data_IF_232863759759
#
_entry.id   IF_232863759759
#
_cell.length_a   1.000
_cell.length_b   1.000
_cell.length_c   1.000
_cell.angle_alpha   90.00
_cell.angle_beta   90.00
_cell.angle_gamma   90.00
#
_symmetry.space_group_name_H-M   'P 1'
#
loop_
_entity.id
_entity.type
_entity.pdbx_description
1 polymer ?
#
# COMPACT_ATOMS: atom_id res chain seq x y z
N UNK A 1 -19.02 39.48 21.92
CA UNK A 1 -18.13 38.42 21.51
C UNK A 1 -19.62 37.27 20.81
N UNK A 2 -20.69 37.76 20.33
CA UNK A 2 -21.69 36.84 20.12
C UNK A 2 -21.61 36.04 19.27
N UNK A 3 -20.86 36.00 17.77
CA UNK A 3 -20.13 34.81 17.16
C UNK A 3 -19.86 33.70 17.51
N UNK A 4 -18.86 33.78 18.48
CA UNK A 4 -18.40 32.69 19.26
C UNK A 4 -19.53 31.76 20.25
N UNK A 5 -20.49 32.13 20.17
CA UNK A 5 -21.64 31.91 21.48
C UNK A 5 -23.10 31.22 20.53
N UNK A 6 -23.37 32.26 19.19
CA UNK A 6 -24.73 32.00 18.96
C UNK A 6 -24.27 31.79 17.77
N UNK A 7 -23.25 31.64 16.75
CA UNK A 7 -23.33 31.80 15.32
C UNK A 7 -23.59 32.49 14.43
N UNK A 8 -24.28 33.58 15.11
CA UNK A 8 -24.82 34.54 14.19
C UNK A 8 -24.15 35.97 14.13
N UNK A 9 -23.59 36.24 12.49
CA UNK A 9 -23.15 37.51 11.97
C UNK A 9 -23.95 38.69 12.18
N UNK A 10 -23.41 39.48 13.04
CA UNK A 10 -24.68 40.54 13.97
C UNK A 10 -23.30 41.63 13.49
N UNK A 11 -22.30 41.35 13.23
CA UNK A 11 -21.56 43.03 13.12
C UNK A 11 -20.88 42.70 11.64
N UNK A 12 -20.70 44.19 11.21
CA UNK A 12 -20.22 44.30 10.01
C UNK A 12 -18.89 43.52 9.25
N UNK A 13 -17.95 43.52 10.28
CA UNK A 13 -16.90 42.58 9.93
C UNK A 13 -17.34 41.26 9.62
N UNK A 14 -17.70 40.76 10.47
CA UNK A 14 -18.17 39.10 10.56
C UNK A 14 -19.18 38.75 9.35
N UNK A 15 -20.10 39.65 8.92
CA UNK A 15 -20.66 39.61 8.15
C UNK A 15 -19.58 39.66 6.34
N UNK A 16 -18.42 40.47 6.50
CA UNK A 16 -17.37 40.53 5.45
C UNK A 16 -17.28 39.58 5.62
N UNK A 17 -16.57 38.66 6.03
CA UNK A 17 -16.67 37.43 6.12
C UNK A 17 -16.82 36.58 6.20
N UNK A 18 -18.15 35.91 6.46
CA UNK A 18 -19.02 35.38 5.52
C UNK A 18 -19.36 35.44 4.72
N UNK A 19 -19.40 36.73 3.79
CA UNK A 19 -19.45 36.69 2.45
C UNK A 19 -18.19 36.13 1.78
N UNK A 20 -17.17 36.46 2.21
CA UNK A 20 -16.02 35.61 1.49
C UNK A 20 -15.89 34.09 1.96
N UNK A 21 -16.32 34.09 2.95
CA UNK A 21 -16.56 32.42 3.20
C UNK A 21 -17.11 31.46 2.46
N UNK A 22 -18.60 32.64 1.95
CA UNK A 22 -19.09 31.60 1.16
C UNK A 22 -18.77 31.77 -0.10
N UNK A 23 -18.27 32.98 -0.86
CA UNK A 23 -17.52 32.89 -2.06
C UNK A 23 -16.40 31.68 -2.80
N UNK A 24 -15.61 31.10 -1.60
CA UNK A 24 -14.68 30.58 -1.79
C UNK A 24 -14.89 28.90 -1.48
N UNK A 25 -16.05 28.83 -0.65
CA UNK A 25 -16.60 27.68 -0.44
C UNK A 25 -18.34 27.12 -1.80
N UNK A 26 -17.93 28.31 -2.31
CA UNK A 26 -18.80 27.95 -3.57
C UNK A 26 -18.38 28.20 -5.06
N UNK A 27 -17.31 28.10 -5.20
CA UNK A 27 -15.95 28.00 -6.07
C UNK A 27 -15.89 26.92 -6.45
N UNK A 28 -16.79 26.32 -7.38
CA UNK A 28 -16.71 25.44 -8.15
C UNK A 28 -15.77 24.32 -8.43
N UNK A 29 -14.81 25.47 -9.40
CA UNK A 29 -13.02 24.92 -10.18
C UNK A 29 -12.61 24.53 -8.90
N UNK A 30 -13.05 24.92 -7.87
CA UNK A 30 -11.64 24.56 -6.63
C UNK A 30 -12.16 23.03 -5.98
N UNK A 31 -13.39 22.85 -5.82
CA UNK A 31 -14.52 21.73 -5.47
C UNK A 31 -13.80 20.56 -6.50
N UNK A 32 -13.77 20.52 -7.88
CA UNK A 32 -13.79 20.03 -9.17
C UNK A 32 -12.47 19.33 -8.66
N UNK A 33 -11.25 20.47 -8.62
CA UNK A 33 -9.67 20.22 -8.67
C UNK A 33 -9.81 19.51 -7.39
N UNK A 34 -10.34 19.47 -6.28
CA UNK A 34 -10.39 18.68 -5.20
C UNK A 34 -10.85 17.17 -5.10
N UNK A 35 -11.85 16.97 -5.69
CA UNK A 35 -12.42 15.91 -5.77
C UNK A 35 -11.68 14.92 -7.14
N UNK A 36 -11.13 15.55 -8.06
CA UNK A 36 -10.59 15.29 -9.28
C UNK A 36 -9.29 14.56 -8.13
N UNK A 37 -8.66 15.47 -7.47
CA UNK A 37 -7.44 14.53 -6.94
C UNK A 37 -7.87 13.74 -5.71
N UNK A 38 -9.11 13.79 -5.03
CA UNK A 38 -9.68 12.89 -4.34
C UNK A 38 -9.61 11.50 -5.14
N UNK A 39 -10.30 11.93 -5.89
CA UNK A 39 -10.22 10.12 -6.76
C UNK A 39 -8.93 9.57 -7.01
N UNK A 40 -8.10 10.41 -7.75
CA UNK A 40 -6.71 10.12 -8.26
C UNK A 40 -6.27 9.30 -7.28
N UNK A 41 -6.02 9.83 -5.86
CA UNK A 41 -5.74 9.03 -4.47
C UNK A 41 -6.19 8.31 -4.48
N UNK A 42 -7.24 8.00 -4.57
CA UNK A 42 -8.72 6.95 -3.89
C UNK A 42 -8.19 5.49 -4.67
N UNK A 43 -7.64 5.91 -6.46
CA UNK A 43 -7.44 4.70 -7.14
C UNK A 43 -6.15 4.49 -7.09
N UNK A 44 -5.31 5.41 -7.30
CA UNK A 44 -3.82 4.83 -6.41
C UNK A 44 -3.46 3.60 -5.17
N UNK A 45 -4.69 4.35 -4.43
CA UNK A 45 -4.14 3.31 -3.05
C UNK A 45 -5.01 2.13 -3.33
N UNK A 46 -5.70 1.87 -4.62
CA UNK A 46 -6.61 1.09 -4.77
C UNK A 46 -5.75 -0.18 -5.30
N UNK A 47 -5.05 0.26 -6.30
CA UNK A 47 -4.13 -0.03 -7.12
C UNK A 47 -2.53 -0.55 -6.02
N UNK A 48 -2.05 0.28 -5.53
CA UNK A 48 -1.41 -0.10 -4.65
C UNK A 48 -1.59 -1.30 -3.53
N UNK A 49 -2.67 -1.61 -3.42
CA UNK A 49 -3.27 -2.47 -2.33
C UNK A 49 -3.26 -4.04 -2.93
N UNK A 50 -3.67 -3.42 -4.37
CA UNK A 50 -3.81 -4.93 -5.60
C UNK A 50 -2.56 -5.34 -5.37
N UNK A 51 -1.75 -4.45 -6.30
CA UNK A 51 -0.07 -4.77 -6.41
C UNK A 51 0.65 -5.53 -5.21
N UNK A 52 0.53 -4.60 -3.65
CA UNK A 52 1.11 -5.45 -3.13
C UNK A 52 0.50 -6.86 -2.86
N UNK A 53 -0.65 -7.33 -3.19
CA UNK A 53 -1.48 -8.01 -2.61
C UNK A 53 -1.00 -9.29 -3.99
N UNK A 54 -0.62 -8.57 -5.13
CA UNK A 54 -0.31 -9.72 -6.18
C UNK A 54 1.11 -10.31 -5.69
N UNK A 55 2.21 -9.21 -5.51
CA UNK A 55 3.33 -9.45 -5.72
C UNK A 55 3.67 -9.96 -3.88
N UNK A 56 2.74 -9.44 -2.83
CA UNK A 56 3.15 -10.70 -1.66
C UNK A 56 2.77 -12.55 -1.69
N UNK A 57 1.63 -12.67 -3.04
CA UNK A 57 1.63 -13.32 -3.23
C UNK A 57 2.46 -14.70 -3.98
N UNK A 58 2.90 -13.82 -4.85
CA UNK A 58 3.98 -14.33 -5.88
C UNK A 58 4.90 -14.54 -5.22
N UNK A 59 5.55 -13.41 -3.77
CA UNK A 59 6.93 -13.71 -3.44
C UNK A 59 6.64 -15.04 -2.51
N UNK A 60 5.23 -15.50 -1.78
CA UNK A 60 4.92 -16.71 -0.59
C UNK A 60 4.72 -17.14 -1.16
N UNK A 61 4.85 -17.93 -2.74
CA UNK A 61 4.45 -18.84 -3.52
C UNK A 61 6.06 -18.95 -3.76
N UNK A 62 7.03 -18.41 -3.90
CA UNK A 62 8.66 -18.48 -4.31
C UNK A 62 9.01 -19.08 -2.96
N UNK A 63 8.91 -18.42 -1.88
CA UNK A 63 9.27 -18.30 -0.24
C UNK A 63 8.78 -20.42 -0.02
N UNK A 64 7.73 -20.73 -0.68
CA UNK A 64 6.99 -21.96 -0.23
C UNK A 64 7.44 -22.93 -1.08
N UNK A 65 7.52 -22.44 -2.39
CA UNK A 65 8.75 -23.79 -3.42
C UNK A 65 9.86 -24.46 -2.75
N UNK A 66 10.82 -23.12 -2.45
CA UNK A 66 12.12 -23.19 -1.59
C UNK A 66 11.73 -24.00 -0.66
N UNK A 67 11.14 -23.21 0.65
CA UNK A 67 10.81 -23.96 1.85
C UNK A 67 10.92 -25.85 1.39
N UNK A 68 9.72 -26.09 0.19
CA UNK A 68 9.01 -27.24 0.37
C UNK A 68 10.49 -28.15 -0.39
N UNK A 69 11.32 -27.57 -1.56
CA UNK A 69 12.48 -28.07 -1.93
C UNK A 69 13.69 -28.55 -0.64
N UNK A 70 13.45 -27.23 0.05
CA UNK A 70 15.01 -27.52 1.03
C UNK A 70 14.32 -28.95 2.19
N UNK A 71 12.87 -28.87 2.63
CA UNK A 71 12.34 -30.12 3.54
C UNK A 71 12.73 -31.33 2.52
N UNK A 72 12.69 -31.49 1.29
CA UNK A 72 12.86 -32.55 0.68
C UNK A 72 14.14 -33.18 0.35
N UNK A 73 15.13 -31.62 0.26
CA UNK A 73 16.36 -32.13 0.03
C UNK A 73 17.19 -32.45 1.70
N UNK A 74 16.58 -32.15 2.64
CA UNK A 74 16.48 -32.15 4.01
C UNK A 74 16.52 -34.03 4.74
N UNK A 75 14.98 -34.07 3.95
CA UNK A 75 14.62 -35.45 4.08
C UNK A 75 15.47 -36.54 3.37
N UNK A 76 16.30 -36.12 2.54
CA UNK A 76 17.32 -37.23 1.81
C UNK A 76 16.53 -37.51 0.32
N UNK A 77 15.68 -37.19 0.17
CA UNK A 77 14.86 -37.71 -0.97
C UNK A 77 15.19 -37.05 -2.36
N UNK A 78 15.72 -35.83 -2.51
CA UNK A 78 16.61 -35.50 -3.28
C UNK A 78 17.93 -34.56 -3.47
N UNK A 79 18.84 -34.54 -4.26
CA UNK A 79 19.89 -34.35 -4.32
C UNK A 79 19.95 -32.31 -3.73
N UNK A 80 20.98 -31.75 -3.16
CA UNK A 80 21.10 -30.25 -2.88
C UNK A 80 21.04 -29.41 -5.07
N UNK A 81 21.81 -30.00 -5.67
CA UNK A 81 21.91 -30.07 -7.19
C UNK A 81 20.37 -29.60 -7.97
N UNK A 82 19.64 -30.74 -7.64
CA UNK A 82 18.18 -31.05 -7.95
C UNK A 82 17.37 -30.15 -7.26
N UNK A 83 17.75 -29.56 -6.03
CA UNK A 83 16.81 -28.55 -5.77
C UNK A 83 16.77 -26.99 -5.76
N UNK A 84 18.19 -26.89 -6.40
CA UNK A 84 18.79 -25.45 -6.63
C UNK A 84 18.22 -25.30 -7.89
N UNK A 85 18.86 -26.51 -9.31
CA UNK A 85 18.14 -26.19 -10.33
C UNK A 85 16.46 -26.20 -10.39
N UNK A 86 15.76 -26.70 -9.89
CA UNK A 86 14.42 -26.34 -9.62
C UNK A 86 13.97 -25.24 -9.12
N UNK A 87 14.81 -25.01 -8.40
CA UNK A 87 14.21 -23.15 -7.77
C UNK A 87 14.90 -21.94 -8.67
N UNK A 88 15.53 -22.51 -9.80
CA UNK A 88 16.34 -21.50 -10.67
C UNK A 88 17.41 -20.72 -10.56
N UNK A 89 18.24 -21.23 -9.26
CA UNK A 89 19.32 -21.24 -8.76
C UNK A 89 20.51 -21.77 -8.36
N UNK A 90 22.02 -21.13 -8.12
CA UNK A 90 22.73 -22.02 -7.85
C UNK A 90 22.53 -22.67 -6.20
N UNK A 91 23.09 -23.67 -6.19
CA UNK A 91 23.53 -24.44 -4.99
C UNK A 91 23.54 -23.32 -3.64
N UNK A 92 24.44 -22.64 -3.96
CA UNK A 92 25.27 -22.00 -2.57
C UNK A 92 23.71 -20.76 -2.34
N UNK A 93 23.33 -19.69 -3.29
CA UNK A 93 21.94 -18.84 -3.39
C UNK A 93 21.01 -19.90 -2.61
N UNK A 94 20.56 -20.80 -2.88
CA UNK A 94 19.63 -21.88 -2.37
C UNK A 94 18.99 -21.85 -1.04
N UNK A 95 20.91 -22.17 -0.74
CA UNK A 95 21.08 -22.48 0.93
C UNK A 95 20.54 -21.40 1.78
N UNK A 96 21.45 -20.04 1.37
CA UNK A 96 21.44 -18.62 1.96
C UNK A 96 20.25 -18.34 1.64
N UNK A 97 19.22 -18.69 0.49
CA UNK A 97 17.85 -18.34 0.79
C UNK A 97 17.06 -19.24 1.60
N UNK A 98 17.42 -20.77 1.30
CA UNK A 98 16.24 -21.27 2.39
C UNK A 98 16.47 -21.41 3.65
N UNK A 99 18.31 -20.95 4.44
CA UNK A 99 18.60 -21.11 5.99
C UNK A 99 17.46 -19.58 6.33
N UNK A 100 17.18 -18.62 5.71
CA UNK A 100 16.45 -17.22 5.81
C UNK A 100 15.41 -17.85 5.84
N UNK A 101 14.43 -18.17 4.97
CA UNK A 101 13.33 -18.64 5.26
C UNK A 101 12.57 -19.43 6.52
N UNK A 102 13.67 -20.30 7.16
CA UNK A 102 13.33 -21.34 8.02
C UNK A 102 13.76 -21.05 9.30
N UNK A 103 14.78 -19.62 9.27
CA UNK A 103 15.30 -19.50 10.54
C UNK A 103 13.96 -17.76 11.21
N UNK A 104 13.87 -17.43 9.70
CA UNK A 104 12.24 -16.34 10.10
C UNK A 104 11.12 -17.23 11.07
#
# INVERSE_FOLDING_TARGET
MRYIIDGEAQDPYTQALEKKVTLVNNNEEWKVGYMTWAIKLADERREAREEGREEGREEGRKEGNISTLYGLYSDGDITLEKAAVKAGMSEQAFLEVAKKIVEI
#
